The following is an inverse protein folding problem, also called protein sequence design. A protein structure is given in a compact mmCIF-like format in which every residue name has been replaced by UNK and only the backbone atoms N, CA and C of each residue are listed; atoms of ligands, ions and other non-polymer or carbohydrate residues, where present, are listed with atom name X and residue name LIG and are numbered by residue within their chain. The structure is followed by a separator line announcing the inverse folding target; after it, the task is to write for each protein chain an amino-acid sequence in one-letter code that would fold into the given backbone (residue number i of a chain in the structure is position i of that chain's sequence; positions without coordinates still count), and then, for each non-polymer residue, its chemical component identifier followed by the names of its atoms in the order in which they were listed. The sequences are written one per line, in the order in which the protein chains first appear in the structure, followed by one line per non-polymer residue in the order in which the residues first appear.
data_IF_206570919407
#
_entry.id   IF_206570919407
#
_cell.length_a   1.000
_cell.length_b   1.000
_cell.length_c   1.000
_cell.angle_alpha   90.00
_cell.angle_beta   90.00
_cell.angle_gamma   90.00
#
_symmetry.space_group_name_H-M   'P 1'
#
loop_
_entity.id
_entity.type
_entity.pdbx_description
1 polymer ?
#
# COMPACT_ATOMS: atom_id res chain seq x y z
N UNK A 1 50.65 18.65 -11.41
CA UNK A 1 50.57 17.14 -11.57
C UNK A 1 51.60 16.09 -10.86
N UNK A 2 52.60 16.96 -11.01
CA UNK A 2 53.53 15.74 -9.32
C UNK A 2 53.14 15.68 -8.11
N UNK A 3 52.83 16.83 -7.42
CA UNK A 3 52.01 16.78 -6.22
C UNK A 3 50.70 15.55 -6.21
N UNK A 4 50.16 15.34 -7.03
CA UNK A 4 48.35 15.03 -7.22
C UNK A 4 49.59 13.34 -7.45
N UNK A 5 50.05 12.79 -8.37
CA UNK A 5 51.13 11.67 -8.37
C UNK A 5 51.86 11.20 -7.10
N UNK A 6 52.49 11.94 -6.49
CA UNK A 6 53.31 11.36 -5.14
C UNK A 6 51.91 11.31 -3.96
N UNK A 7 51.00 11.95 -4.28
CA UNK A 7 49.90 11.70 -3.28
C UNK A 7 48.78 10.21 -3.68
N UNK A 8 48.96 9.99 -4.28
CA UNK A 8 48.33 8.75 -5.16
C UNK A 8 49.59 7.71 -5.03
N UNK A 9 50.75 7.41 -4.88
CA UNK A 9 51.36 6.86 -5.06
C UNK A 9 51.73 6.51 -3.80
N UNK A 10 51.24 7.35 -2.12
CA UNK A 10 51.31 6.87 -0.91
C UNK A 10 50.45 6.51 -0.74
N UNK A 11 49.26 6.51 -1.31
CA UNK A 11 47.83 5.93 -1.20
C UNK A 11 47.84 4.67 -1.63
N UNK A 12 48.69 4.23 -2.45
CA UNK A 12 48.68 2.96 -3.46
C UNK A 12 49.75 2.26 -2.29
N UNK A 13 50.81 2.70 -2.03
CA UNK A 13 52.10 1.89 -0.90
C UNK A 13 50.95 1.87 1.06
N UNK A 14 50.22 2.36 1.12
CA UNK A 14 49.27 2.67 2.30
C UNK A 14 48.44 1.41 2.09
N UNK A 15 47.85 1.46 1.15
CA UNK A 15 47.23 0.28 0.85
C UNK A 15 47.29 -1.40 0.73
N UNK A 16 48.86 -1.33 0.02
CA UNK A 16 49.15 -2.68 -0.58
C UNK A 16 49.95 -3.01 1.34
N UNK A 17 50.47 -2.57 1.52
CA UNK A 17 50.92 -2.75 3.40
C UNK A 17 49.70 -2.77 4.10
N UNK A 18 48.43 -2.31 3.93
CA UNK A 18 47.69 -2.55 4.39
C UNK A 18 47.12 -4.21 4.10
N UNK A 19 46.77 -4.04 2.81
CA UNK A 19 46.52 -5.64 2.37
C UNK A 19 47.46 -6.81 3.14
N UNK A 20 48.66 -6.24 2.53
CA UNK A 20 50.13 -7.30 2.91
C UNK A 20 49.76 -7.96 4.37
N UNK A 21 50.12 -7.01 5.39
CA UNK A 21 49.61 -7.04 6.55
C UNK A 21 48.17 -8.36 6.92
N UNK A 22 46.99 -7.66 6.10
CA UNK A 22 45.58 -8.31 6.64
C UNK A 22 46.08 -10.19 5.79
N UNK A 23 46.12 -9.87 4.76
CA UNK A 23 46.91 -11.34 4.46
C UNK A 23 47.39 -12.30 5.18
N UNK A 24 48.14 -11.63 5.64
CA UNK A 24 49.39 -12.48 6.97
C UNK A 24 48.71 -12.92 8.37
N UNK A 25 47.42 -12.07 8.72
CA UNK A 25 46.92 -12.46 9.58
C UNK A 25 45.56 -13.68 9.12
N UNK A 26 44.66 -13.12 8.29
CA UNK A 26 43.94 -14.29 7.40
C UNK A 26 44.33 -15.63 7.39
N UNK A 27 45.83 -15.69 6.89
CA UNK A 27 46.67 -16.73 6.56
C UNK A 27 46.89 -17.78 7.94
N UNK A 28 47.53 -16.73 8.86
CA UNK A 28 48.08 -17.11 10.04
C UNK A 28 46.57 -17.85 10.97
N UNK A 29 45.36 -17.17 10.65
CA UNK A 29 44.04 -17.59 11.18
C UNK A 29 43.08 -18.09 10.48
N UNK A 30 43.29 -19.04 9.60
CA UNK A 30 42.71 -19.35 8.71
C UNK A 30 40.67 -20.12 9.02
N UNK A 31 41.27 -21.38 10.07
CA UNK A 31 40.55 -21.33 10.45
C UNK A 31 39.22 -20.30 11.58
N UNK A 32 39.80 -19.23 12.16
CA UNK A 32 38.99 -18.46 12.66
C UNK A 32 37.89 -17.66 12.03
N UNK A 33 38.90 -17.46 10.97
CA UNK A 33 38.29 -16.61 8.96
C UNK A 33 37.12 -17.37 8.99
N UNK A 34 37.53 -18.57 8.64
CA UNK A 34 36.30 -19.15 7.98
C UNK A 34 35.16 -19.05 8.46
N UNK A 35 35.38 -19.55 10.14
CA UNK A 35 34.11 -19.55 11.20
C UNK A 35 33.41 -18.00 11.45
N UNK A 36 34.46 -17.18 11.24
CA UNK A 36 33.85 -15.86 10.94
C UNK A 36 33.08 -15.65 9.58
N UNK A 37 33.21 -15.92 8.89
CA UNK A 37 32.62 -15.36 7.15
C UNK A 37 31.55 -16.54 7.58
N UNK A 38 31.32 -17.57 7.65
CA UNK A 38 30.49 -19.08 8.51
C UNK A 38 29.03 -17.94 8.75
N UNK A 39 29.70 -17.21 9.97
CA UNK A 39 28.67 -17.05 11.32
C UNK A 39 28.16 -15.55 10.61
N UNK A 40 29.13 -14.84 9.99
CA UNK A 40 28.18 -13.81 9.09
C UNK A 40 27.45 -14.21 8.21
N UNK A 41 27.60 -14.77 7.35
CA UNK A 41 26.76 -15.47 6.25
C UNK A 41 25.38 -16.19 6.81
N UNK A 42 25.04 -17.23 8.30
CA UNK A 42 24.10 -17.19 8.45
C UNK A 42 23.56 -15.89 9.22
N UNK A 43 24.07 -14.81 10.23
CA UNK A 43 23.75 -14.08 10.58
C UNK A 43 22.77 -13.14 9.48
N UNK A 44 23.26 -12.99 7.91
CA UNK A 44 22.83 -12.04 7.27
C UNK A 44 21.54 -13.22 6.46
N UNK A 45 21.49 -14.58 6.40
CA UNK A 45 20.49 -15.35 6.00
C UNK A 45 19.49 -15.07 7.30
N UNK A 46 19.74 -14.69 8.74
CA UNK A 46 18.77 -14.58 10.14
C UNK A 46 17.96 -13.27 9.08
N UNK A 47 19.18 -11.72 9.36
CA UNK A 47 18.55 -10.83 8.73
C UNK A 47 17.50 -10.68 7.78
N UNK A 48 17.51 -11.41 6.66
CA UNK A 48 16.68 -11.34 5.03
C UNK A 48 15.33 -11.96 5.24
N UNK A 49 15.16 -13.10 6.62
CA UNK A 49 13.68 -13.46 7.31
C UNK A 49 13.17 -12.11 7.79
N UNK A 50 13.66 -10.83 8.43
CA UNK A 50 12.75 -9.72 9.05
C UNK A 50 12.50 -8.90 7.99
N UNK A 51 13.05 -8.82 6.56
CA UNK A 51 12.88 -7.82 6.01
C UNK A 51 11.66 -7.99 5.33
N UNK A 52 10.86 -7.07 4.93
CA UNK A 52 9.30 -7.28 4.83
C UNK A 52 9.17 -7.29 3.38
N UNK A 53 8.68 -8.37 2.88
CA UNK A 53 8.84 -8.90 1.23
C UNK A 53 8.05 -8.61 0.55
N UNK A 54 7.75 -6.79 0.48
CA UNK A 54 6.95 -6.48 0.05
C UNK A 54 7.65 -5.63 -1.68
N UNK A 55 7.05 -6.00 -2.66
CA UNK A 55 7.78 -5.76 -3.73
C UNK A 55 7.59 -3.97 -3.98
N UNK A 56 6.31 -3.02 -3.63
CA UNK A 56 6.97 -2.10 -3.57
C UNK A 56 6.28 -1.43 -2.14
N UNK A 57 7.32 -1.57 -1.49
CA UNK A 57 7.00 -0.52 -0.21
C UNK A 57 5.91 0.68 -0.11
N UNK A 58 4.80 0.75 0.77
CA UNK A 58 4.17 1.36 0.77
C UNK A 58 4.28 3.39 0.63
N UNK A 59 4.67 3.85 -0.81
CA UNK A 59 4.69 5.01 -0.70
C UNK A 59 3.81 6.10 -0.33
N UNK A 60 4.57 6.78 0.34
CA UNK A 60 3.68 7.86 0.43
C UNK A 60 3.41 9.05 -0.49
N UNK A 61 2.42 8.39 -1.20
CA UNK A 61 2.06 9.24 -2.46
C UNK A 61 0.95 10.55 -1.94
N UNK A 62 0.91 10.74 -0.83
CA UNK A 62 -0.15 11.83 -0.54
C UNK A 62 -1.62 11.90 -1.46
N UNK A 63 -2.03 10.77 -1.79
CA UNK A 63 -2.68 10.76 -2.98
C UNK A 63 -3.67 8.98 -2.48
N UNK A 64 -5.16 9.20 -2.26
CA UNK A 64 -5.78 7.46 -2.37
C UNK A 64 -7.18 8.11 -2.73
N UNK A 65 -7.84 7.03 -3.26
CA UNK A 65 -9.32 7.07 -3.68
C UNK A 65 -9.98 6.34 -2.54
N UNK A 66 -11.28 7.21 -2.20
CA UNK A 66 -12.90 6.61 -2.08
C UNK A 66 -13.62 5.86 -2.72
N UNK A 67 -13.78 5.15 -2.97
CA UNK A 67 -14.52 4.04 -3.84
C UNK A 67 -15.86 4.35 -3.25
N UNK A 68 -16.94 4.46 -3.61
CA UNK A 68 -18.45 4.14 -3.22
C UNK A 68 -19.64 3.34 -4.24
N UNK A 69 -20.42 1.87 -3.47
CA UNK A 69 -20.75 1.06 -4.36
C UNK A 69 -22.08 1.15 -3.59
N UNK A 70 -23.02 1.80 -4.23
CA UNK A 70 -24.42 1.92 -3.93
C UNK A 70 -25.46 0.84 -4.03
N UNK A 71 -26.00 0.14 -3.90
CA UNK A 71 -26.98 -1.00 -3.84
C UNK A 71 -27.36 -0.76 -5.38
N UNK A 72 -27.59 -2.16 -5.99
CA UNK A 72 -28.23 -1.91 -7.15
C UNK A 72 -29.21 -1.61 -8.11
N UNK A 73 -29.22 -0.79 -8.73
CA UNK A 73 -30.93 0.04 -8.81
C UNK A 73 -30.82 1.27 -8.53
N UNK A 74 -29.46 1.82 -7.83
CA UNK A 74 -29.76 3.48 -7.40
C UNK A 74 -29.45 4.08 -8.24
N UNK A 75 -30.12 5.23 -8.23
CA UNK A 75 -30.22 6.50 -9.88
C UNK A 75 -28.82 7.17 -9.74
N UNK A 76 -28.08 7.69 -10.25
CA UNK A 76 -27.06 8.54 -10.77
C UNK A 76 -27.19 9.85 -9.74
N UNK A 77 -28.55 10.22 -9.70
CA UNK A 77 -28.76 11.57 -8.53
C UNK A 77 -28.56 11.05 -7.39
N UNK A 78 -29.10 9.35 -6.50
CA UNK A 78 -28.90 9.05 -5.81
C UNK A 78 -27.39 9.11 -5.13
N UNK A 79 -26.25 8.22 -6.25
CA UNK A 79 -25.18 8.28 -5.99
C UNK A 79 -24.23 9.68 -5.56
N UNK A 80 -24.93 10.45 -6.68
CA UNK A 80 -24.27 12.24 -6.22
C UNK A 80 -24.42 12.57 -5.17
N UNK A 81 -25.88 12.48 -4.59
CA UNK A 81 -26.04 13.19 -3.11
C UNK A 81 -25.43 12.64 -2.16
N UNK A 82 -25.37 11.27 -1.99
CA UNK A 82 -24.56 10.66 -0.81
C UNK A 82 -22.75 11.21 -1.29
N UNK A 83 -22.38 10.82 -2.19
CA UNK A 83 -21.08 11.59 -2.48
C UNK A 83 -20.85 12.58 -1.90
N UNK A 84 -21.51 13.89 -2.18
CA UNK A 84 -21.44 15.38 -1.68
C UNK A 84 -21.91 15.10 -0.52
N UNK A 85 -22.73 14.42 0.50
CA UNK A 85 -22.55 13.97 1.95
C UNK A 85 -21.73 13.61 2.46
N UNK A 86 -20.95 12.66 1.73
CA UNK A 86 -19.85 12.06 2.43
C UNK A 86 -18.56 13.48 2.32
N UNK A 87 -18.50 14.29 1.26
CA UNK A 87 -17.08 15.04 0.99
C UNK A 87 -17.87 15.95 2.13
N UNK A 88 -18.73 16.58 2.28
CA UNK A 88 -18.97 17.47 3.41
C UNK A 88 -18.65 17.30 4.71
N UNK A 89 -18.33 15.86 5.30
CA UNK A 89 -17.73 15.13 6.13
C UNK A 89 -16.40 14.84 6.22
N UNK A 90 -15.75 14.91 4.84
CA UNK A 90 -14.55 14.21 4.68
C UNK A 90 -13.92 15.77 4.57
N UNK A 91 -13.98 16.75 3.98
CA UNK A 91 -13.18 18.09 4.31
C UNK A 91 -13.23 18.53 5.38
N UNK A 92 -13.52 18.39 6.52
CA UNK A 92 -13.64 19.05 7.98
C UNK A 92 -11.92 18.25 8.24
N UNK A 93 -11.33 17.24 7.97
CA UNK A 93 -10.15 16.95 7.92
C UNK A 93 -9.18 17.69 7.63
N UNK A 94 -8.19 17.78 8.10
CA UNK A 94 -7.18 19.25 8.02
C UNK A 94 -6.08 18.79 7.07
N UNK A 95 -5.79 17.05 7.31
CA UNK A 95 -4.90 16.31 6.37
C UNK A 95 -5.52 16.72 4.85
N UNK A 96 -6.73 17.01 4.48
CA UNK A 96 -7.23 17.02 3.01
C UNK A 96 -6.55 18.66 2.69
N UNK A 97 -6.05 18.03 1.46
CA UNK A 97 -5.95 19.44 0.71
C UNK A 97 -7.06 20.34 -0.71
N UNK A 98 -7.06 18.49 -1.21
CA UNK A 98 -8.00 18.59 -2.12
C UNK A 98 -8.70 17.60 -2.17
N UNK A 99 -10.14 17.78 -3.00
CA UNK A 99 -10.58 16.54 -3.12
C UNK A 99 -11.62 16.65 -4.50
N UNK A 100 -11.58 15.65 -5.55
CA UNK A 100 -12.24 15.63 -6.80
C UNK A 100 -13.70 14.28 -6.86
N UNK A 101 -14.69 14.34 -6.86
CA UNK A 101 -15.97 13.02 -6.76
C UNK A 101 -16.08 13.27 -8.13
N UNK A 102 -16.69 12.12 -8.54
CA UNK A 102 -17.05 11.63 -9.69
C UNK A 102 -18.32 10.36 -9.40
N UNK A 103 -19.27 10.75 -9.99
CA UNK A 103 -20.85 9.62 -9.75
C UNK A 103 -20.50 9.25 -11.39
N UNK A 104 -21.23 7.66 -10.41
CA UNK A 104 -21.74 7.15 -12.27
C UNK A 104 -20.19 6.38 -13.36
N UNK A 105 -19.22 6.50 -12.66
CA UNK A 105 -17.79 6.16 -13.42
C UNK A 105 -17.90 4.54 -13.34
N UNK A 106 -17.41 3.94 -14.17
CA UNK A 106 -17.46 2.43 -14.46
C UNK A 106 -17.19 2.63 -15.68
N UNK A 107 -16.12 1.26 -15.97
CA UNK A 107 -15.76 0.94 -17.56
C UNK A 107 -17.44 0.78 -18.34
N UNK A 108 -18.46 0.71 -17.73
CA UNK A 108 -19.68 0.44 -18.17
C UNK A 108 -20.61 1.45 -17.92
N UNK A 109 -20.47 2.65 -17.27
CA UNK A 109 -20.97 4.01 -16.80
C UNK A 109 -22.30 3.17 -15.73
N UNK A 110 -21.90 2.78 -14.67
CA UNK A 110 -22.75 2.10 -13.37
C UNK A 110 -23.01 3.19 -12.96
N UNK A 111 -24.53 3.39 -12.78
CA UNK A 111 -25.32 5.06 -12.12
C UNK A 111 -24.86 4.23 -10.27
N UNK A 112 -24.77 3.57 -10.14
CA UNK A 112 -24.53 3.49 -8.26
C UNK A 112 -23.09 3.22 -8.02
N UNK A 113 -22.05 3.71 -8.82
CA UNK A 113 -21.08 3.61 -8.36
C UNK A 113 -20.43 5.21 -8.34
N UNK A 114 -19.07 5.53 -8.04
CA UNK A 114 -18.59 6.54 -8.09
C UNK A 114 -16.94 6.73 -6.77
N UNK A 115 -16.50 7.40 -7.02
CA UNK A 115 -15.38 7.94 -5.84
C UNK A 115 -15.07 9.28 -5.69
N UNK A 116 -14.14 9.44 -4.86
CA UNK A 116 -14.04 10.52 -4.49
C UNK A 116 -12.27 10.32 -4.17
N UNK A 117 -11.76 11.34 -5.41
CA UNK A 117 -9.98 11.46 -5.08
C UNK A 117 -9.86 12.62 -4.01
N UNK A 118 -8.73 11.67 -3.59
CA UNK A 118 -8.25 12.61 -2.22
C UNK A 118 -6.67 12.73 -2.69
N UNK A 119 -6.22 14.06 -2.07
CA UNK A 119 -5.22 14.87 -2.42
C UNK A 119 -5.19 15.52 -0.91
N UNK A 120 -3.87 15.05 -0.54
CA UNK A 120 -3.45 15.74 0.95
C UNK A 120 -2.09 16.91 0.96
N UNK A 121 -2.32 17.67 2.18
CA UNK A 121 -1.14 18.14 2.40
C UNK A 121 0.38 17.71 2.21
N UNK A 122 1.47 18.59 1.96
CA UNK A 122 2.55 18.15 1.36
C UNK A 122 2.86 17.62 2.55
N UNK A 123 3.57 16.21 2.43
CA UNK A 123 4.34 15.57 3.79
C UNK A 123 5.04 15.53 4.80
N UNK A 124 5.74 17.03 4.34
CA UNK A 124 6.63 17.87 5.06
C UNK A 124 5.49 18.50 6.03
N UNK A 125 4.43 19.37 6.13
CA UNK A 125 3.44 19.89 6.53
C UNK A 125 2.14 19.10 6.99
N UNK A 126 2.57 17.56 7.35
CA UNK A 126 1.28 16.98 8.24
C UNK A 126 2.06 15.46 8.60
N UNK A 127 1.82 15.61 10.77
CA UNK A 127 2.15 14.27 10.77
C UNK A 127 2.26 13.05 10.58
N UNK A 128 1.09 12.93 10.09
CA UNK A 128 0.37 11.47 9.26
C UNK A 128 1.10 11.34 7.67
N UNK A 129 1.49 9.77 7.61
CA UNK A 129 1.72 9.22 6.35
C UNK A 129 0.36 8.81 5.87
N UNK A 130 0.07 9.11 4.15
CA UNK A 130 -0.82 8.83 3.48
C UNK A 130 -1.80 7.22 4.46
N UNK A 131 -1.15 6.37 5.27
CA UNK A 131 -1.98 5.03 5.90
C UNK A 131 -2.63 5.48 6.97
N UNK A 132 -2.14 6.29 8.16
CA UNK A 132 -2.39 6.79 9.00
C UNK A 132 -3.65 7.98 8.41
N UNK A 133 -3.74 8.93 7.61
CA UNK A 133 -4.75 9.65 7.16
C UNK A 133 -5.76 8.62 6.80
N UNK A 134 -5.77 7.69 6.23
CA UNK A 134 -6.61 6.26 5.71
C UNK A 134 -7.15 6.21 6.85
N UNK A 135 -6.63 5.89 7.79
CA UNK A 135 -7.24 5.64 9.10
C UNK A 135 -8.15 6.08 9.54
N UNK A 136 -8.09 7.90 10.13
CA UNK A 136 -8.71 8.58 10.04
C UNK A 136 -9.91 8.60 9.19
N UNK A 137 -9.66 8.95 8.05
CA UNK A 137 -10.59 8.66 7.17
C UNK A 137 -11.98 7.90 7.30
N UNK A 138 -11.34 6.43 7.74
CA UNK A 138 -12.26 4.97 7.85
C UNK A 138 -13.08 5.61 9.73
N UNK A 139 -12.36 6.65 9.77
CA UNK A 139 -13.24 6.47 11.77
C UNK A 139 -14.03 7.49 11.22
N UNK A 140 -13.76 8.48 10.17
CA UNK A 140 -15.04 9.38 9.91
C UNK A 140 -16.38 8.87 9.24
N UNK A 141 -15.66 7.80 8.16
CA UNK A 141 -16.47 7.37 7.14
C UNK A 141 -17.55 5.96 8.13
N UNK A 142 -16.86 5.65 9.40
CA UNK A 142 -17.52 4.26 9.95
C UNK A 142 -18.93 5.45 10.23
N UNK A 143 -19.13 6.31 11.26
CA UNK A 143 -20.51 6.62 11.69
C UNK A 143 -21.70 7.04 10.45
N UNK A 144 -21.00 7.61 9.46
CA UNK A 144 -21.64 7.72 8.44
C UNK A 144 -22.43 6.96 8.00
N UNK A 145 -21.23 5.71 7.63
CA UNK A 145 -22.18 4.93 7.01
C UNK A 145 -23.55 3.86 7.78
N UNK A 146 -22.97 4.12 9.10
CA UNK A 146 -24.47 3.36 10.34
C UNK A 146 -25.73 4.57 9.94
N UNK A 147 -25.98 5.72 10.17
CA UNK A 147 -26.56 6.49 9.67
C UNK A 147 -27.03 6.80 8.58
N UNK A 148 -26.75 5.96 7.83
CA UNK A 148 -27.13 5.76 6.26
C UNK A 148 -27.76 4.29 5.80
N UNK A 149 -27.34 3.35 6.96
CA UNK A 149 -27.95 2.42 6.91
C UNK A 149 -29.58 2.55 7.30
N UNK A 150 -29.45 3.48 8.71
CA UNK A 150 -30.78 3.49 8.93
C UNK A 150 -31.98 3.79 8.15
N UNK A 151 -31.50 4.37 6.90
CA UNK A 151 -32.08 5.24 6.04
C UNK A 151 -32.35 3.92 4.58
N UNK A 152 -31.78 2.74 4.83
CA UNK A 152 -31.91 1.26 3.88
C UNK A 152 -30.77 2.02 2.51
N UNK A 153 -29.68 2.91 2.97
CA UNK A 153 -28.97 3.29 1.92
C UNK A 153 -27.98 2.42 2.35
N UNK A 154 -27.74 1.21 2.38
CA UNK A 154 -26.71 0.19 2.47
C UNK A 154 -25.54 0.26 1.55
N UNK A 155 -24.54 1.57 1.12
CA UNK A 155 -23.55 1.39 0.28
C UNK A 155 -22.35 0.81 1.06
N UNK A 156 -21.24 0.32 -0.09
CA UNK A 156 -20.03 -0.40 0.21
C UNK A 156 -18.94 1.11 -0.07
N UNK A 157 -18.57 1.47 1.12
CA UNK A 157 -17.13 2.35 0.97
C UNK A 157 -15.59 1.50 0.75
N UNK A 158 -14.64 1.89 0.33
CA UNK A 158 -14.06 1.40 0.30
C UNK A 158 -12.30 2.22 -0.81
N UNK A 159 -11.27 2.19 0.31
CA UNK A 159 -10.28 3.25 0.01
C UNK A 159 -9.50 2.09 -0.66
N UNK A 160 -8.33 2.98 -1.56
CA UNK A 160 -7.78 2.44 -2.38
C UNK A 160 -6.42 3.21 -2.75
N UNK A 161 -5.72 2.89 -2.96
CA UNK A 161 -4.47 3.55 -3.46
C UNK A 161 -4.36 4.33 -4.85
N UNK A 162 -3.78 5.31 -4.78
CA UNK A 162 -4.44 5.26 -6.38
C UNK A 162 -2.99 4.92 -7.43
N UNK A 163 -3.27 3.80 -8.10
CA UNK A 163 -2.55 2.82 -8.64
C UNK A 163 -1.96 3.87 -10.28
N UNK A 164 -0.33 4.02 -9.77
CA UNK A 164 -0.11 4.38 -11.02
C UNK A 164 0.47 4.02 -12.18
N UNK A 165 -0.03 2.64 -12.06
CA UNK A 165 0.15 1.09 -13.20
C UNK A 165 -0.66 1.13 -13.79
N UNK A 166 -2.37 1.68 -13.94
CA UNK A 166 -3.20 1.54 -14.34
C UNK A 166 -4.16 0.64 -13.86
N UNK A 167 -3.80 0.00 -13.06
CA UNK A 167 -4.74 -1.57 -12.80
C UNK A 167 -4.98 -1.54 -11.05
N UNK A 168 -6.25 -1.30 -10.93
CA UNK A 168 -7.13 -1.16 -9.74
C UNK A 168 -7.64 -2.62 -9.28
N UNK A 169 -6.49 -3.37 -9.76
CA UNK A 169 -6.50 -4.73 -9.38
C UNK A 169 -6.06 -5.05 -7.47
N UNK A 170 -6.90 -5.47 -6.54
CA UNK A 170 -6.83 -6.32 -5.86
C UNK A 170 -5.78 -7.06 -5.73
N UNK A 171 -4.93 -7.20 -4.54
CA UNK A 171 -3.94 -8.35 -4.82
C UNK A 171 -4.57 -9.65 -4.84
N UNK A 172 -5.70 -10.12 -4.33
CA UNK A 172 -6.22 -10.94 -4.68
C UNK A 172 -7.44 -11.07 -5.16
N UNK A 173 -7.70 -11.71 -6.60
CA UNK A 173 -8.93 -11.24 -6.83
C UNK A 173 -9.42 -13.27 -7.76
N UNK A 174 -10.46 -13.40 -6.58
CA UNK A 174 -11.32 -14.95 -6.97
C UNK A 174 -12.36 -14.67 -7.60
N UNK A 175 -12.23 -14.98 -9.13
CA UNK A 175 -13.76 -14.76 -9.42
C UNK A 175 -13.82 -16.03 -9.79
N UNK A 176 -15.71 -16.21 -9.79
CA UNK A 176 -16.29 -17.40 -9.30
C UNK A 176 -17.06 -17.14 -11.02
N UNK A 177 -17.47 -18.47 -11.37
CA UNK A 177 -18.58 -18.09 -12.96
C UNK A 177 -19.14 -19.26 -13.30
N UNK A 178 -20.53 -19.26 -12.97
CA UNK A 178 -22.00 -20.26 -13.08
C UNK A 178 -23.11 -19.49 -14.56
N UNK A 179 -23.64 -20.88 -14.87
CA UNK A 179 -24.58 -20.35 -15.78
C UNK A 179 -25.86 -20.78 -15.16
N UNK A 180 -25.90 -21.12 -13.80
CA UNK A 180 -26.63 -20.91 -12.70
C UNK A 180 -26.81 -19.97 -11.86
N UNK A 181 -26.99 -18.72 -11.71
CA UNK A 181 -27.12 -17.79 -10.51
C UNK A 181 -27.34 -18.38 -9.30
N UNK A 182 -28.98 -19.59 -9.32
CA UNK A 182 -29.06 -19.68 -7.77
C UNK A 182 -28.06 -20.60 -7.26
N UNK A 183 -27.22 -21.82 -8.47
CA UNK A 183 -26.17 -22.47 -7.39
C UNK A 183 -24.71 -21.60 -7.03
N UNK A 184 -24.56 -20.74 -8.18
CA UNK A 184 -23.35 -19.58 -8.32
C UNK A 184 -23.67 -18.68 -6.71
N UNK A 185 -24.69 -18.44 -6.28
CA UNK A 185 -25.03 -17.74 -4.97
C UNK A 185 -24.91 -18.54 -3.92
N UNK A 186 -25.27 -20.30 -3.92
CA UNK A 186 -25.55 -20.72 -3.28
C UNK A 186 -23.95 -21.12 -2.70
N UNK A 187 -23.19 -21.19 -3.58
CA UNK A 187 -21.38 -21.86 -3.48
C UNK A 187 -20.79 -20.62 -2.91
N UNK A 188 -20.97 -19.33 -3.46
CA UNK A 188 -20.44 -18.14 -2.63
C UNK A 188 -20.38 -17.86 -1.57
N UNK A 189 -21.65 -18.05 -1.04
CA UNK A 189 -22.18 -18.29 0.38
C UNK A 189 -21.32 -19.51 1.50
N UNK A 190 -20.96 -20.56 0.43
CA UNK A 190 -20.37 -21.58 1.23
C UNK A 190 -18.84 -21.16 1.39
N UNK A 191 -18.21 -20.35 -0.09
CA UNK A 191 -17.08 -20.23 -0.10
C UNK A 191 -16.36 -19.22 0.98
N UNK A 192 -16.93 -17.92 0.89
CA UNK A 192 -16.84 -16.74 1.39
C UNK A 192 -16.70 -17.18 2.76
N UNK A 193 -17.01 -17.43 3.84
CA UNK A 193 -16.68 -17.29 5.26
C UNK A 193 -15.22 -18.35 5.17
N UNK A 194 -15.21 -18.98 4.27
CA UNK A 194 -13.58 -20.19 4.50
C UNK A 194 -12.79 -19.17 3.51
N UNK A 195 -12.85 -18.51 2.99
CA UNK A 195 -11.69 -17.63 2.71
C UNK A 195 -11.76 -16.37 3.25
N UNK A 196 -12.82 -15.92 4.34
CA UNK A 196 -12.43 -14.75 5.81
C UNK A 196 -11.70 -15.43 6.70
N UNK A 197 -11.57 -16.99 7.04
CA UNK A 197 -10.64 -17.51 7.72
C UNK A 197 -9.25 -17.80 7.24
N UNK A 198 -8.23 -17.19 6.08
CA UNK A 198 -7.63 -17.23 6.11
C UNK A 198 -6.43 -16.26 6.48
N UNK A 199 -6.11 -16.56 7.25
CA UNK A 199 -5.01 -15.07 7.61
C UNK A 199 -3.40 -14.80 6.40
N UNK A 200 -3.47 -13.88 5.64
CA UNK A 200 -2.24 -13.86 4.79
C UNK A 200 -2.04 -12.55 5.49
#
# INVERSE_FOLDING_TARGET
IGRMLTKFDQFQTWLENKYEATVVIVLNHKIKVLIAAGLTFVFSLMITAYIPKNFLPASDTGEFMVNVELPLGSSLEKTKTFISRLEEELIKNKNIDRMSSVAGFSSRVESNKGYIFIGLIPSKERKLNTSGVKTEVREIIAPFLEAEKKQNLIGKISLADVDVGGGNQKPVQLILSSEDLDSLSAYVDKVKPQIEKIQG
#
